data_IF_830534216059
#
_entry.id   IF_830534216059
#
_cell.length_a   1.000
_cell.length_b   1.000
_cell.length_c   1.000
_cell.angle_alpha   90.00
_cell.angle_beta   90.00
_cell.angle_gamma   90.00
#
_symmetry.space_group_name_H-M   'P 1'
#
loop_
_entity.id
_entity.type
_entity.pdbx_description
1 polymer ?
#
# COMPACT_ATOMS: atom_id res chain seq x y z
N UNK A 1 -15.04 0.04 -10.33
CA UNK A 1 -13.77 -0.99 -9.34
C UNK A 1 -12.71 0.07 -8.99
N UNK A 2 -13.34 0.78 -9.16
CA UNK A 2 -11.66 2.79 -8.64
C UNK A 2 -11.63 2.50 -7.74
N UNK A 3 -12.86 2.70 -6.79
CA UNK A 3 -12.68 2.55 -5.26
C UNK A 3 -12.09 1.74 -4.12
N UNK A 4 -12.06 0.49 -4.48
CA UNK A 4 -11.37 -1.05 -3.80
C UNK A 4 -9.94 -0.88 -4.32
N UNK A 5 -9.53 -1.13 -5.40
CA UNK A 5 -8.47 -0.73 -6.13
C UNK A 5 -6.82 0.28 -5.30
N UNK A 6 -8.14 1.43 -5.21
CA UNK A 6 -8.03 3.08 -3.91
C UNK A 6 -7.34 2.65 -2.52
N UNK A 7 -8.44 2.00 -2.01
CA UNK A 7 -8.15 1.25 -0.72
C UNK A 7 -7.40 0.27 -0.35
N UNK A 8 -7.30 -0.62 -1.19
CA UNK A 8 -6.14 -1.07 -1.26
C UNK A 8 -4.57 -0.53 -0.84
N UNK A 9 -4.58 0.13 -1.96
CA UNK A 9 -3.03 0.73 -2.00
C UNK A 9 -3.37 1.53 -0.82
N UNK A 10 -4.18 2.31 -0.45
CA UNK A 10 -4.20 3.48 1.12
C UNK A 10 -3.95 2.44 2.13
N UNK A 11 -4.31 1.07 1.89
CA UNK A 11 -3.96 0.38 3.35
C UNK A 11 -2.01 -0.06 3.02
N UNK A 12 -1.85 -0.35 1.48
CA UNK A 12 0.13 -0.30 1.95
C UNK A 12 0.66 0.45 2.44
N UNK A 13 0.23 1.66 1.65
CA UNK A 13 0.87 2.90 1.79
C UNK A 13 1.42 3.72 3.41
N UNK A 14 -0.35 3.15 3.73
CA UNK A 14 -0.48 3.59 6.13
C UNK A 14 0.54 2.60 6.31
N UNK A 15 0.03 0.95 6.18
CA UNK A 15 0.55 0.19 6.90
C UNK A 15 2.36 0.00 6.77
N UNK A 16 3.28 0.06 6.10
CA UNK A 16 4.30 -0.63 5.78
C UNK A 16 5.38 1.07 6.17
N UNK A 17 4.92 2.19 6.36
CA UNK A 17 6.29 2.91 6.53
C UNK A 17 5.87 3.08 8.19
N UNK A 18 4.58 3.06 8.83
CA UNK A 18 4.53 3.12 9.86
C UNK A 18 4.73 1.51 10.90
N UNK A 19 4.79 0.20 9.96
CA UNK A 19 5.42 -1.07 10.31
C UNK A 19 7.09 -1.24 10.81
N UNK A 20 7.56 -0.42 9.56
CA UNK A 20 8.83 -0.14 9.88
C UNK A 20 9.20 0.91 10.50
N UNK A 21 8.80 2.25 11.10
CA UNK A 21 9.15 3.51 11.75
C UNK A 21 8.84 2.17 13.79
N UNK A 22 7.65 1.95 13.42
CA UNK A 22 7.59 0.96 14.87
C UNK A 22 6.65 0.38 15.04
N UNK A 23 6.82 -1.15 14.52
CA UNK A 23 5.74 -1.78 14.45
C UNK A 23 5.04 -2.73 15.37
N UNK A 24 4.88 -1.86 17.06
CA UNK A 24 4.48 -2.07 18.02
C UNK A 24 3.71 -1.25 17.82
N UNK A 25 3.22 -0.08 17.34
CA UNK A 25 2.11 0.71 17.18
C UNK A 25 1.06 0.30 16.53
N UNK A 26 0.83 -0.75 14.97
CA UNK A 26 -0.02 -1.46 14.56
C UNK A 26 0.19 -3.07 15.20
N UNK A 27 1.44 -3.52 15.55
CA UNK A 27 1.33 -4.86 15.50
C UNK A 27 2.26 -5.67 16.75
N UNK A 28 1.47 -5.22 18.24
CA UNK A 28 1.85 -6.08 19.13
C UNK A 28 2.45 -7.39 19.31
N UNK A 29 3.66 -7.54 19.93
CA UNK A 29 4.17 -8.98 19.96
C UNK A 29 2.85 -10.11 20.41
N UNK A 30 2.47 -10.29 20.94
CA UNK A 30 1.16 -10.82 21.52
C UNK A 30 0.43 -11.25 20.13
N UNK A 31 0.43 -10.66 19.08
CA UNK A 31 -0.28 -11.15 17.74
C UNK A 31 0.54 -12.00 17.23
N UNK A 32 1.72 -11.66 17.14
CA UNK A 32 2.93 -12.73 16.76
C UNK A 32 2.39 -14.33 16.66
N UNK A 33 1.72 -14.16 18.03
CA UNK A 33 0.84 -15.98 18.03
C UNK A 33 0.03 -16.15 17.34
N UNK A 34 -0.54 -15.41 16.46
CA UNK A 34 -2.16 -15.53 16.07
C UNK A 34 -1.58 -15.50 14.17
N UNK A 35 -0.55 -14.14 13.85
CA UNK A 35 -0.34 -13.92 12.55
C UNK A 35 0.80 -13.80 12.64
N UNK A 36 2.05 -14.75 12.21
CA UNK A 36 3.22 -15.27 12.18
C UNK A 36 3.66 -13.70 11.01
N UNK A 37 4.87 -13.48 11.00
CA UNK A 37 5.15 -12.42 10.35
C UNK A 37 5.50 -12.52 8.89
N UNK A 38 5.62 -13.94 8.19
CA UNK A 38 5.06 -14.29 6.94
C UNK A 38 4.10 -14.17 6.71
N UNK A 39 2.90 -15.16 7.21
CA UNK A 39 1.75 -14.26 6.65
C UNK A 39 1.42 -12.89 6.74
N UNK A 40 1.74 -12.09 7.97
CA UNK A 40 1.64 -10.70 7.70
C UNK A 40 2.53 -10.03 6.26
N UNK A 41 2.95 -10.75 5.93
CA UNK A 41 3.65 -10.44 4.41
C UNK A 41 3.23 -10.82 3.58
N UNK A 42 2.83 -11.93 3.49
CA UNK A 42 1.63 -12.95 2.47
C UNK A 42 0.38 -11.74 2.53
N UNK A 43 -0.39 -11.48 3.35
CA UNK A 43 -1.67 -10.52 3.29
C UNK A 43 -1.29 -8.99 3.06
N UNK A 44 -0.05 -8.57 3.62
CA UNK A 44 0.15 -6.93 3.15
C UNK A 44 0.94 -7.00 2.07
N UNK A 45 1.73 -7.55 1.61
CA UNK A 45 2.96 -7.26 0.23
C UNK A 45 2.20 -7.78 -0.98
N UNK A 46 1.14 -8.89 -0.93
CA UNK A 46 0.87 -9.70 -2.19
C UNK A 46 -0.17 -8.69 -2.70
N UNK A 47 -0.86 -7.99 -2.22
CA UNK A 47 -2.09 -7.06 -2.74
C UNK A 47 -1.72 -6.32 -3.96
N UNK A 48 -0.27 -5.52 -3.15
CA UNK A 48 0.91 -4.61 -4.33
C UNK A 48 0.80 -4.95 -5.45
N UNK A 49 1.73 -6.35 -5.58
CA UNK A 49 2.01 -7.33 -6.44
C UNK A 49 1.09 -7.50 -7.49
N UNK A 50 -0.53 -7.78 -6.92
CA UNK A 50 -1.56 -7.84 -7.85
C UNK A 50 -2.30 -6.55 -8.65
N UNK A 51 -1.91 -5.58 -7.67
CA UNK A 51 -2.03 -4.15 -7.91
C UNK A 51 -1.14 -3.62 -9.49
N UNK A 52 0.19 -3.92 -9.14
CA UNK A 52 1.05 -3.58 -9.75
C UNK A 52 0.80 -4.56 -11.41
N UNK A 53 0.53 -6.05 -11.44
CA UNK A 53 0.22 -6.89 -12.36
C UNK A 53 -0.80 -6.16 -13.35
N UNK A 54 -2.26 -6.65 -12.10
CA UNK A 54 -3.18 -5.89 -12.84
C UNK A 54 -3.12 -4.44 -13.93
N UNK A 55 -2.22 -3.13 -13.44
CA UNK A 55 -2.09 -2.06 -14.06
C UNK A 55 -1.08 -2.69 -15.15
N UNK A 56 -0.13 -3.45 -15.03
CA UNK A 56 1.34 -3.45 -15.87
C UNK A 56 0.45 -4.72 -17.52
N UNK A 57 -1.10 -5.53 -16.67
CA UNK A 57 -1.16 -6.77 -17.74
C UNK A 57 -2.80 -6.38 -18.33
N UNK A 58 -2.82 -5.10 -18.14
CA UNK A 58 -4.28 -4.35 -18.07
C UNK A 58 -4.19 -3.23 -18.18
N UNK A 59 -3.66 -2.06 -19.09
CA UNK A 59 -3.22 -1.04 -19.56
C UNK A 59 -4.41 -0.80 -19.58
N UNK A 60 -5.73 -0.12 -18.87
CA UNK A 60 -7.26 0.16 -19.44
C UNK A 60 -6.27 1.45 -19.33
N UNK A 61 -7.48 2.56 -20.07
CA UNK A 61 -6.81 3.81 -20.79
C UNK A 61 -7.50 4.65 -19.65
N UNK A 62 -6.23 4.88 -18.73
CA UNK A 62 -6.61 5.51 -18.00
C UNK A 62 -5.56 6.90 -17.60
N UNK A 63 -6.09 7.97 -18.80
CA UNK A 63 -5.50 9.29 -19.32
C UNK A 63 -6.04 9.86 -17.97
N UNK A 64 -6.42 10.34 -16.76
CA UNK A 64 -6.76 10.62 -15.54
C UNK A 64 -5.98 10.14 -14.56
N UNK A 65 -5.39 8.84 -14.47
CA UNK A 65 -4.40 8.32 -13.34
C UNK A 65 -3.01 8.59 -13.14
N UNK A 66 -2.21 9.02 -14.19
CA UNK A 66 -1.38 9.45 -14.32
C UNK A 66 -0.79 11.12 -13.07
N UNK A 67 -1.76 11.63 -13.51
CA UNK A 67 -2.02 12.87 -12.48
C UNK A 67 -1.63 12.46 -11.29
N UNK A 68 -2.93 11.69 -10.61
CA UNK A 68 -3.56 10.96 -9.55
C UNK A 68 -1.72 10.44 -8.75
N UNK A 69 -0.96 10.11 -9.33
CA UNK A 69 0.13 9.00 -8.87
C UNK A 69 1.16 10.11 -8.58
N UNK A 70 1.19 10.87 -9.52
CA UNK A 70 2.35 12.10 -9.57
C UNK A 70 1.97 13.08 -8.24
N UNK A 71 0.88 13.60 -8.50
CA UNK A 71 0.12 14.21 -7.02
C UNK A 71 0.40 12.79 -5.52
N UNK A 72 0.04 12.13 -5.85
CA UNK A 72 0.18 11.80 -4.26
C UNK A 72 1.76 11.62 -4.36
N UNK A 73 3.08 11.40 -4.80
CA UNK A 73 4.28 11.40 -4.62
C UNK A 73 4.69 13.11 -4.55
N UNK A 74 4.05 13.92 -5.20
CA UNK A 74 4.54 15.44 -5.07
C UNK A 74 3.96 15.77 -3.83
N UNK A 75 2.67 15.82 -3.19
CA UNK A 75 2.37 16.24 -2.13
C UNK A 75 2.77 15.99 -0.78
N UNK A 76 3.09 14.88 -0.45
CA UNK A 76 4.44 14.33 0.80
C UNK A 76 5.82 14.99 0.21
N UNK A 77 5.69 15.25 -1.13
CA UNK A 77 7.38 15.78 -1.22
C UNK A 77 7.34 17.55 -0.35
N UNK A 78 6.26 18.43 -1.17
CA UNK A 78 5.77 19.32 -0.55
C UNK A 78 5.36 19.94 0.63
N UNK A 79 4.68 18.99 1.73
CA UNK A 79 5.17 19.28 3.19
C UNK A 79 6.59 18.74 3.57
N UNK A 80 7.15 18.42 3.16
CA UNK A 80 8.65 18.14 4.03
C UNK A 80 9.78 19.18 3.34
N UNK A 81 9.15 20.02 2.43
CA UNK A 81 10.17 20.83 2.23
C UNK A 81 9.93 22.48 2.55
#
# INVERSE_FOLDING_TARGET
MTNLSLILQTVFFLFWPMFLWNRQIIYPVCLDLVVPIWLNHLIHTNIMVLIVLETLLCPRDYSERKEGLLRACVVPLAYTA
#
